data_IF_089675687644
#
_entry.id   IF_089675687644
#
_cell.length_a   1.000
_cell.length_b   1.000
_cell.length_c   1.000
_cell.angle_alpha   90.00
_cell.angle_beta   90.00
_cell.angle_gamma   90.00
#
_symmetry.space_group_name_H-M   'P 1'
#
loop_
_entity.id
_entity.type
_entity.pdbx_description
1 polymer ?
#
# COMPACT_ATOMS: atom_id res chain seq x y z
N UNK A 1 4.36 24.72 21.78
CA UNK A 1 2.41 24.35 21.12
C UNK A 1 1.94 25.88 20.75
N UNK A 2 1.77 26.25 19.64
CA UNK A 2 1.07 27.45 19.21
C UNK A 2 -0.67 27.47 20.26
N UNK A 3 -0.80 28.52 20.97
CA UNK A 3 -2.06 28.59 21.61
C UNK A 3 -4.01 27.83 20.67
N UNK A 4 -4.51 27.14 21.65
CA UNK A 4 -5.21 26.60 21.23
C UNK A 4 -6.19 27.62 20.56
N UNK A 5 -6.15 29.10 20.73
CA UNK A 5 -7.27 30.36 20.49
C UNK A 5 -6.70 30.18 18.66
N UNK A 6 -5.35 30.09 18.55
CA UNK A 6 -4.84 30.37 17.25
C UNK A 6 -4.98 28.95 16.15
N UNK A 7 -5.54 28.15 16.32
CA UNK A 7 -5.95 26.95 16.11
C UNK A 7 -7.48 27.29 15.28
N UNK A 8 -8.39 27.62 16.21
CA UNK A 8 -9.53 27.99 16.06
C UNK A 8 -10.38 28.73 14.85
N UNK A 9 -9.18 29.59 14.44
CA UNK A 9 -9.46 30.88 13.38
C UNK A 9 -8.91 30.67 11.88
N UNK A 10 -7.99 29.48 11.99
CA UNK A 10 -7.04 29.10 10.81
C UNK A 10 -8.25 28.22 9.57
N UNK A 11 -7.55 28.92 8.64
CA UNK A 11 -8.33 28.14 7.30
C UNK A 11 -8.28 26.50 7.30
N UNK A 12 -9.20 25.73 6.85
CA UNK A 12 -9.09 24.18 6.50
C UNK A 12 -7.78 23.51 5.87
N UNK A 13 -7.01 24.62 4.54
CA UNK A 13 -5.93 24.29 3.93
C UNK A 13 -4.70 24.71 4.78
N UNK A 14 -4.83 25.73 5.89
CA UNK A 14 -3.97 26.02 6.77
C UNK A 14 -4.06 24.94 7.76
N UNK A 15 -4.84 23.89 8.31
CA UNK A 15 -4.27 23.05 9.02
C UNK A 15 -4.18 21.79 8.33
N UNK A 16 -4.68 21.60 7.32
CA UNK A 16 -4.26 20.62 6.23
C UNK A 16 -2.73 20.61 5.97
N UNK A 17 -2.02 22.04 6.36
CA UNK A 17 -0.36 22.52 5.58
C UNK A 17 0.16 22.16 6.98
N UNK A 18 0.00 22.15 8.39
CA UNK A 18 0.01 22.16 9.75
C UNK A 18 0.36 20.51 9.84
N UNK A 19 -0.75 19.72 9.40
CA UNK A 19 -0.86 18.59 9.61
C UNK A 19 -0.23 17.41 8.87
N UNK A 20 0.42 18.48 7.46
CA UNK A 20 1.42 17.52 6.48
C UNK A 20 2.44 17.32 7.18
N UNK A 21 3.04 18.86 7.85
CA UNK A 21 4.13 19.19 8.22
C UNK A 21 4.84 18.61 9.53
N UNK A 22 3.63 18.02 10.27
CA UNK A 22 3.59 17.64 11.74
C UNK A 22 4.69 16.19 11.76
N UNK A 23 5.50 15.88 12.14
CA UNK A 23 6.03 14.84 12.71
C UNK A 23 6.10 13.85 13.49
N UNK A 24 5.26 14.95 14.91
CA UNK A 24 4.70 13.87 15.60
C UNK A 24 3.25 13.37 15.50
N UNK A 25 2.70 12.33 15.47
CA UNK A 25 1.33 11.55 14.63
C UNK A 25 0.09 12.37 16.10
N UNK A 26 0.59 12.70 16.92
CA UNK A 26 -0.60 13.12 17.90
C UNK A 26 -1.25 14.42 17.47
N UNK A 27 0.28 15.23 17.36
CA UNK A 27 0.30 17.14 16.57
C UNK A 27 0.02 16.96 15.51
N UNK A 28 -0.16 15.99 14.12
CA UNK A 28 -0.99 15.46 13.09
C UNK A 28 -2.36 15.65 13.24
N UNK A 29 -2.23 14.38 14.05
CA UNK A 29 -4.01 14.47 14.05
C UNK A 29 -4.79 15.01 14.78
N UNK A 30 -4.39 16.29 15.49
CA UNK A 30 -4.71 17.15 16.36
C UNK A 30 -4.73 18.40 14.94
N UNK A 31 -4.35 18.57 14.16
CA UNK A 31 -4.20 19.60 13.26
C UNK A 31 -5.63 19.30 12.27
N UNK A 32 -5.14 17.86 11.86
CA UNK A 32 -6.43 17.01 10.79
C UNK A 32 -7.53 17.48 12.05
N UNK A 33 -7.97 16.96 12.88
CA UNK A 33 -9.29 16.96 13.41
C UNK A 33 -9.92 18.66 13.65
N UNK A 34 -8.97 19.85 14.01
CA UNK A 34 -9.26 21.13 14.06
C UNK A 34 -9.39 21.39 12.83
N UNK A 35 -8.86 21.40 11.15
CA UNK A 35 -9.27 21.43 9.86
C UNK A 35 -10.39 20.80 9.67
N UNK A 36 -10.85 19.18 10.12
CA UNK A 36 -12.24 19.06 9.83
C UNK A 36 -13.29 19.70 10.74
N UNK A 37 -13.23 19.78 11.85
CA UNK A 37 -13.83 20.63 12.78
C UNK A 37 -14.37 21.95 12.22
N UNK A 38 -13.20 22.78 11.48
CA UNK A 38 -13.48 24.02 10.69
C UNK A 38 -14.37 24.03 9.47
N UNK A 39 -13.64 23.01 8.67
CA UNK A 39 -14.72 22.52 7.61
C UNK A 39 -16.50 22.49 8.21
N UNK A 40 -16.53 21.86 8.80
CA UNK A 40 -18.21 21.15 9.52
C UNK A 40 -18.66 22.53 10.17
N UNK A 41 -18.35 23.40 10.35
CA UNK A 41 -19.08 24.85 10.62
C UNK A 41 -18.88 25.62 9.58
N UNK A 42 -18.10 25.37 7.88
CA UNK A 42 -18.86 26.85 6.94
C UNK A 42 -20.14 25.88 6.60
N UNK A 43 -21.13 27.00 6.18
CA UNK A 43 -21.97 26.87 5.26
C UNK A 43 -21.77 27.12 4.03
N UNK A 44 -20.53 27.17 3.57
CA UNK A 44 -19.92 27.69 1.73
C UNK A 44 -19.85 26.52 1.11
N UNK A 45 -20.55 26.50 0.33
CA UNK A 45 -20.93 25.42 -0.70
C UNK A 45 -19.74 25.25 -1.85
N UNK A 46 -18.61 26.37 -1.56
CA UNK A 46 -17.81 26.25 -2.77
C UNK A 46 -16.34 25.34 -2.07
N UNK A 47 -16.47 24.68 -1.33
CA UNK A 47 -15.18 23.89 -0.34
C UNK A 47 -15.10 22.43 -1.69
N UNK A 48 -13.89 22.60 -1.66
CA UNK A 48 -13.19 21.26 -2.85
C UNK A 48 -13.08 20.39 -1.70
N UNK A 49 -13.79 18.74 -1.92
CA UNK A 49 -14.00 17.81 -1.12
C UNK A 49 -12.65 16.93 -1.19
N UNK A 50 -11.69 17.27 -1.90
CA UNK A 50 -10.63 16.82 -1.70
C UNK A 50 -9.95 17.41 -0.21
N UNK A 51 -10.37 18.22 0.19
CA UNK A 51 -9.55 18.93 1.42
C UNK A 51 -10.10 18.21 2.42
N UNK A 52 -11.09 17.80 2.77
CA UNK A 52 -11.84 16.95 3.48
C UNK A 52 -11.10 15.42 3.59
N UNK A 53 -10.86 15.02 2.25
CA UNK A 53 -10.43 13.66 2.13
C UNK A 53 -8.90 14.07 2.57
N UNK A 54 -8.14 15.06 2.11
CA UNK A 54 -6.65 15.29 2.58
C UNK A 54 -6.51 15.10 4.45
N UNK A 55 -7.56 15.81 4.85
CA UNK A 55 -7.02 16.77 6.21
C UNK A 55 -7.67 14.94 7.14
N UNK A 56 -9.06 14.36 6.60
CA UNK A 56 -8.68 12.37 6.68
C UNK A 56 -7.76 11.47 6.61
N UNK A 57 -6.92 11.96 5.61
CA UNK A 57 -5.87 10.82 5.46
C UNK A 57 -4.56 11.48 6.37
N UNK A 58 -4.74 12.52 6.90
CA UNK A 58 -3.89 12.86 7.67
C UNK A 58 -4.02 12.31 8.95
N UNK A 59 -5.31 12.56 9.59
CA UNK A 59 -5.71 11.78 10.48
C UNK A 59 -5.36 10.24 10.43
N UNK A 60 -5.94 9.63 9.18
CA UNK A 60 -5.55 7.91 8.55
C UNK A 60 -4.42 7.85 9.16
N UNK A 61 -3.05 8.87 8.73
CA UNK A 61 -1.86 8.33 8.86
C UNK A 61 -1.43 8.20 10.59
N UNK A 62 -1.66 9.34 11.02
CA UNK A 62 -1.49 9.27 12.30
C UNK A 62 -2.07 8.28 12.86
N UNK A 63 -3.20 7.23 12.96
CA UNK A 63 -3.77 6.52 13.91
C UNK A 63 -3.30 5.64 13.81
N UNK A 64 -2.41 5.01 12.11
CA UNK A 64 -1.48 4.19 11.62
C UNK A 64 -0.08 4.09 12.71
N UNK A 65 0.45 5.71 12.65
CA UNK A 65 1.60 5.62 13.23
C UNK A 65 1.13 5.04 14.70
N UNK A 66 0.24 5.72 15.50
CA UNK A 66 -0.36 5.22 16.84
C UNK A 66 -0.65 4.00 16.98
N UNK A 67 -0.68 3.35 16.13
CA UNK A 67 -1.59 1.66 16.01
C UNK A 67 -2.85 1.32 16.58
N UNK A 68 -3.76 2.84 16.46
CA UNK A 68 -5.11 2.64 16.29
C UNK A 68 -5.62 2.23 15.23
N UNK A 69 -5.42 0.72 14.75
CA UNK A 69 -5.91 0.48 13.73
C UNK A 69 -6.99 0.34 12.89
N UNK A 70 -8.43 0.03 14.19
CA UNK A 70 -9.88 0.41 13.80
C UNK A 70 -10.27 1.67 13.27
N UNK A 71 -9.52 2.55 14.07
CA UNK A 71 -9.70 4.07 14.05
C UNK A 71 -9.27 4.51 12.43
N UNK A 72 -8.21 4.13 12.32
CA UNK A 72 -7.46 4.40 10.75
C UNK A 72 -8.17 3.55 9.63
N UNK A 73 -9.34 2.76 9.73
CA UNK A 73 -9.92 2.17 9.12
C UNK A 73 -11.28 2.84 8.84
N UNK A 74 -11.82 3.20 9.71
CA UNK A 74 -13.20 3.96 9.77
C UNK A 74 -12.63 5.41 9.48
N UNK A 75 -11.40 5.84 9.59
CA UNK A 75 -11.21 6.94 8.75
C UNK A 75 -10.85 7.49 7.34
N UNK A 76 -10.59 5.83 6.81
CA UNK A 76 -10.49 5.60 5.29
C UNK A 76 -12.09 5.44 4.92
N UNK A 77 -12.66 4.65 5.63
CA UNK A 77 -14.26 4.67 5.08
C UNK A 77 -14.81 6.04 4.88
N UNK A 78 -14.97 6.41 5.55
CA UNK A 78 -15.47 8.40 6.07
C UNK A 78 -14.54 9.06 4.81
N UNK A 79 -13.31 8.81 4.22
CA UNK A 79 -12.67 9.33 2.70
C UNK A 79 -13.19 8.97 2.19
N UNK A 80 -13.72 7.68 2.01
CA UNK A 80 -14.30 7.02 0.71
C UNK A 80 -15.80 7.52 0.77
N UNK A 81 -16.12 7.92 1.35
CA UNK A 81 -17.82 8.31 1.41
C UNK A 81 -17.78 10.19 1.20
N UNK A 82 -16.81 11.00 0.93
CA UNK A 82 -16.85 11.91 0.76
C UNK A 82 -17.24 12.24 -0.77
N UNK A 83 -18.66 12.54 -0.90
CA UNK A 83 -19.27 13.19 -1.95
C UNK A 83 -18.63 13.73 -3.16
N UNK A 84 -18.43 14.05 -4.43
CA UNK A 84 -17.16 14.54 -4.99
C UNK A 84 -15.81 14.52 -5.06
N UNK A 85 -15.55 13.62 -4.33
CA UNK A 85 -14.34 13.33 -4.25
C UNK A 85 -13.76 12.76 -5.51
N UNK A 86 -12.14 12.92 -5.79
CA UNK A 86 -11.74 12.48 -6.94
C UNK A 86 -10.67 11.80 -6.14
N UNK A 87 -10.44 11.22 -5.25
CA UNK A 87 -9.71 10.54 -3.68
C UNK A 87 -10.31 9.18 -3.27
N UNK A 88 -11.65 8.47 -3.95
CA UNK A 88 -12.27 7.75 -3.92
C UNK A 88 -11.27 6.53 -4.21
N UNK A 89 -10.73 6.17 -4.34
CA UNK A 89 -9.28 4.84 -5.01
C UNK A 89 -8.29 4.76 -4.36
N UNK A 90 -8.23 6.25 -4.00
CA UNK A 90 -7.10 6.24 -2.47
C UNK A 90 -7.71 5.61 -1.55
N UNK A 91 -8.84 6.59 -0.86
CA UNK A 91 -9.50 5.95 0.49
C UNK A 91 -9.73 4.43 0.39
N UNK A 92 -10.41 3.76 -0.47
CA UNK A 92 -10.74 2.33 -0.44
C UNK A 92 -9.38 1.58 -0.67
N UNK A 93 -7.84 2.02 -1.06
CA UNK A 93 -6.99 1.70 -1.14
C UNK A 93 -6.48 1.77 0.81
N UNK A 94 -6.54 2.83 1.42
CA UNK A 94 -6.12 2.80 2.69
C UNK A 94 -6.63 2.38 3.29
N UNK A 95 -8.11 2.17 3.49
CA UNK A 95 -8.92 1.18 4.18
C UNK A 95 -8.78 -0.50 3.87
N UNK A 96 -8.12 -0.94 2.75
CA UNK A 96 -7.70 -2.11 2.65
C UNK A 96 -6.31 -2.34 3.44
N UNK A 97 -5.60 -1.33 3.33
CA UNK A 97 -4.09 -1.72 4.18
C UNK A 97 -4.43 -1.47 5.37
N UNK A 98 -5.47 -0.85 5.87
CA UNK A 98 -5.92 -0.93 8.04
C UNK A 98 -6.52 -2.30 8.05
N UNK A 99 -7.44 -2.64 7.01
CA UNK A 99 -8.04 -3.88 7.50
C UNK A 99 -7.00 -5.56 6.90
N UNK A 100 -6.33 -4.98 6.53
CA UNK A 100 -5.10 -6.44 6.34
C UNK A 100 -4.40 -6.57 7.66
N UNK A 101 -4.06 -4.67 8.09
CA UNK A 101 -3.00 -4.85 9.14
C UNK A 101 -4.14 -5.18 10.77
N UNK A 102 -5.55 -5.62 10.38
CA UNK A 102 -6.33 -5.93 11.33
C UNK A 102 -6.60 -7.65 11.18
N UNK A 103 -5.98 -8.18 10.23
CA UNK A 103 -6.28 -9.20 9.71
C UNK A 103 -7.85 -9.53 8.94
N UNK A 104 -8.66 -8.26 9.15
CA UNK A 104 -9.70 -8.43 8.23
C UNK A 104 -9.08 -8.80 6.60
N UNK A 105 -9.24 -9.76 5.96
CA UNK A 105 -8.71 -9.90 4.95
C UNK A 105 -9.57 -10.10 4.07
N UNK A 106 -11.02 -10.28 4.13
CA UNK A 106 -12.34 -10.34 3.34
C UNK A 106 -12.26 -9.35 3.01
N UNK A 107 -12.61 -7.85 4.33
CA UNK A 107 -12.85 -6.55 4.00
C UNK A 107 -11.60 -5.87 3.20
N UNK A 108 -10.66 -6.41 3.44
CA UNK A 108 -9.17 -5.64 2.57
C UNK A 108 -9.56 -6.12 1.11
N UNK A 109 -10.01 -7.05 0.66
CA UNK A 109 -10.05 -7.76 -0.72
C UNK A 109 -10.93 -6.58 -1.35
N UNK A 110 -11.74 -6.86 -0.77
CA UNK A 110 -13.41 -5.89 -0.90
C UNK A 110 -13.25 -4.50 -0.98
N UNK A 111 -12.25 -3.66 -0.10
CA UNK A 111 -11.86 -2.71 -0.12
C UNK A 111 -11.03 -2.40 -1.33
N UNK A 112 -10.07 -3.14 -2.09
CA UNK A 112 -9.11 -3.22 -2.69
C UNK A 112 -9.87 -3.16 -4.19
N UNK A 113 -10.69 -3.80 -4.25
CA UNK A 113 -11.75 -3.85 -5.79
C UNK A 113 -12.24 -2.58 -5.66
N UNK A 114 -12.81 -2.08 -4.72
CA UNK A 114 -13.42 -0.55 -4.85
C UNK A 114 -12.50 0.24 -5.11
N UNK A 115 -11.09 -0.40 -4.49
CA UNK A 115 -9.86 0.93 -5.26
C UNK A 115 -9.73 1.12 -6.54
N UNK A 116 -9.76 -0.43 -7.35
CA UNK A 116 -9.42 -0.68 -8.32
C UNK A 116 -10.78 -0.32 -9.39
N UNK A 117 -11.87 -0.05 -8.96
CA UNK A 117 -12.71 0.12 -9.98
C UNK A 117 -13.13 2.01 -9.99
N UNK A 118 -13.07 2.66 -9.12
CA UNK A 118 -12.29 3.80 -9.19
C UNK A 118 -11.45 5.03 -9.28
N UNK A 119 -10.40 3.75 -9.63
CA UNK A 119 -8.84 4.60 -9.95
C UNK A 119 -9.28 4.72 -11.54
N UNK A 120 -8.15 5.63 -11.56
CA UNK A 120 -7.88 6.54 -13.19
C UNK A 120 -7.34 5.28 -13.97
N UNK A 121 -7.12 5.67 -14.99
CA UNK A 121 -6.97 4.58 -15.92
C UNK A 121 -5.30 3.93 -15.59
N UNK A 122 -4.63 4.99 -15.81
CA UNK A 122 -3.27 5.12 -15.49
C UNK A 122 -2.46 4.28 -14.22
N UNK A 123 -3.84 4.38 -12.91
CA UNK A 123 -3.51 3.39 -11.67
C UNK A 123 -3.94 2.14 -11.99
N UNK A 124 -4.63 2.05 -12.69
CA UNK A 124 -5.75 0.65 -12.45
C UNK A 124 -4.79 -0.89 -11.87
N UNK A 125 -3.67 -0.57 -13.32
CA UNK A 125 -3.26 -1.95 -13.05
C UNK A 125 -2.00 -2.23 -11.81
N UNK A 126 -1.81 -0.54 -11.38
CA UNK A 126 -0.81 -0.71 -9.71
C UNK A 126 -1.59 -1.18 -9.03
N UNK A 127 -3.68 -0.99 -8.50
CA UNK A 127 -4.45 -1.60 -7.47
C UNK A 127 -5.39 -2.68 -8.19
N UNK A 128 -4.74 -3.36 -9.46
CA UNK A 128 -5.19 -4.86 -9.60
C UNK A 128 -3.73 -5.59 -9.15
N UNK A 129 -2.29 -4.77 -9.30
CA UNK A 129 -1.39 -5.51 -8.29
C UNK A 129 -1.20 -6.04 -7.02
N UNK A 130 -1.93 -4.62 -6.24
CA UNK A 130 -2.00 -4.68 -4.60
C UNK A 130 -3.00 -5.70 -4.48
N UNK A 131 -4.08 -6.09 -5.21
CA UNK A 131 -5.03 -6.88 -4.61
C UNK A 131 -4.50 -8.31 -4.95
N UNK A 132 -3.77 -8.51 -6.07
CA UNK A 132 -3.30 -10.16 -6.01
C UNK A 132 -2.11 -10.34 -5.15
N UNK A 133 -1.83 -9.24 -4.14
CA UNK A 133 -0.46 -9.11 -3.41
C UNK A 133 -1.20 -10.36 -2.41
N UNK A 134 -2.51 -9.35 -1.96
CA UNK A 134 -3.60 -9.32 -0.77
C UNK A 134 -4.30 -10.85 -1.05
N UNK A 135 -4.44 -11.07 -2.08
CA UNK A 135 -5.28 -12.36 -2.32
C UNK A 135 -3.81 -13.25 -2.38
N UNK A 136 -2.39 -13.49 -2.71
CA UNK A 136 -1.74 -14.34 -2.77
C UNK A 136 -1.30 -14.83 -1.49
N UNK A 137 -1.18 -13.62 -0.51
CA UNK A 137 -0.65 -13.89 1.19
C UNK A 137 -1.79 -14.61 1.63
N UNK A 138 -3.30 -14.17 1.10
CA UNK A 138 -4.08 -15.44 2.13
C UNK A 138 -4.35 -16.34 1.89
N UNK A 139 -3.56 -16.89 0.65
CA UNK A 139 -3.41 -18.36 -0.32
C UNK A 139 -4.33 -18.73 -1.40
N UNK A 140 -5.14 -17.42 -1.56
CA UNK A 140 -6.62 -17.60 -2.82
C UNK A 140 -5.26 -17.48 -3.90
N UNK A 141 -4.66 -18.28 -4.37
CA UNK A 141 -4.05 -18.37 -5.32
C UNK A 141 -4.15 -17.49 -6.97
N UNK A 142 -5.57 -18.51 -7.05
CA UNK A 142 -6.38 -18.33 -8.14
C UNK A 142 -6.87 -17.04 -8.36
N UNK A 143 -7.42 -16.64 -7.34
CA UNK A 143 -8.09 -15.08 -7.28
C UNK A 143 -6.76 -14.17 -7.83
N UNK A 144 -5.28 -13.99 -7.04
CA UNK A 144 -4.15 -13.54 -7.29
C UNK A 144 -3.70 -13.27 -8.94
N UNK A 145 -3.48 -14.66 -9.54
CA UNK A 145 -3.51 -14.97 -10.27
C UNK A 145 -4.48 -14.40 -12.24
N UNK A 146 -5.77 -14.41 -11.10
CA UNK A 146 -6.83 -13.27 -12.21
C UNK A 146 -6.70 -11.95 -12.24
N UNK A 147 -6.25 -11.76 -10.66
CA UNK A 147 -6.58 -9.86 -10.85
C UNK A 147 -4.91 -9.52 -11.15
N UNK A 148 -3.69 -10.62 -11.12
CA UNK A 148 -2.88 -10.09 -12.38
C UNK A 148 -2.73 -10.12 -13.89
N UNK A 149 -3.93 -10.90 -14.01
CA UNK A 149 -4.23 -11.24 -15.32
C UNK A 149 -5.02 -9.81 -15.77
N UNK A 150 -5.57 -9.17 -15.11
CA UNK A 150 -6.48 -8.05 -14.72
C UNK A 150 -5.13 -6.90 -15.14
N UNK A 151 -4.38 -6.79 -14.05
CA UNK A 151 -3.59 -5.68 -14.20
C UNK A 151 -2.43 -5.62 -15.46
N UNK A 152 -2.40 -6.90 -15.95
CA UNK A 152 -1.16 -7.38 -16.95
C UNK A 152 -1.83 -6.58 -18.59
N UNK A 153 -3.22 -6.62 -18.43
CA UNK A 153 -3.71 -6.27 -19.57
C UNK A 153 -4.06 -4.59 -19.73
N UNK A 154 -3.19 -4.01 -18.56
CA UNK A 154 -3.37 -2.64 -17.88
C UNK A 154 -2.31 -1.91 -17.89
N UNK A 155 -1.02 -3.00 -17.59
CA UNK A 155 -0.05 -2.47 -17.32
C UNK A 155 0.83 -1.71 -18.34
N UNK A 156 1.57 -0.64 -18.26
CA UNK A 156 2.69 -0.33 -19.17
C UNK A 156 3.96 -0.49 -18.67
N UNK A 157 4.63 0.56 -17.99
CA UNK A 157 5.90 0.19 -17.57
C UNK A 157 6.16 -0.55 -15.97
N UNK A 158 5.66 -0.87 -15.23
CA UNK A 158 4.90 -2.37 -14.10
C UNK A 158 5.07 -3.73 -14.89
N UNK A 159 4.67 -3.64 -16.22
CA UNK A 159 4.54 -5.33 -16.91
C UNK A 159 5.59 -5.70 -16.48
N UNK A 160 6.56 -5.61 -16.45
CA UNK A 160 7.63 -6.88 -15.92
C UNK A 160 7.19 -7.49 -14.62
N UNK A 161 6.91 -6.32 -13.63
CA UNK A 161 6.95 -6.45 -12.17
C UNK A 161 5.92 -7.61 -11.86
N UNK A 162 5.11 -7.03 -12.94
CA UNK A 162 3.49 -8.20 -12.52
C UNK A 162 3.69 -9.28 -13.36
N UNK A 163 4.45 -9.77 -14.54
CA UNK A 163 4.91 -10.73 -15.12
C UNK A 163 5.29 -11.27 -14.05
N UNK A 164 6.78 -11.03 -13.00
CA UNK A 164 7.09 -11.26 -12.38
C UNK A 164 6.73 -11.77 -11.28
N UNK A 165 5.69 -10.94 -10.25
CA UNK A 165 4.78 -11.49 -9.37
C UNK A 165 3.76 -12.57 -9.44
N UNK A 166 3.04 -13.35 -10.94
CA UNK A 166 2.85 -14.10 -11.02
C UNK A 166 3.56 -15.27 -11.42
N UNK A 167 4.77 -15.69 -11.91
CA UNK A 167 5.41 -16.27 -11.75
C UNK A 167 5.85 -16.58 -10.23
N UNK A 168 5.94 -15.74 -9.37
CA UNK A 168 6.00 -15.85 -8.02
C UNK A 168 4.88 -16.67 -7.37
N UNK A 169 3.84 -16.42 -7.67
CA UNK A 169 2.45 -17.03 -7.08
C UNK A 169 2.60 -18.23 -7.76
N UNK A 170 2.71 -18.27 -8.86
CA UNK A 170 2.93 -20.22 -9.58
C UNK A 170 3.96 -20.66 -9.08
N UNK A 171 5.27 -20.19 -8.66
CA UNK A 171 6.09 -21.36 -8.11
C UNK A 171 5.90 -21.26 -6.58
N UNK A 172 5.45 -20.47 -5.78
CA UNK A 172 4.44 -20.60 -4.42
C UNK A 172 3.53 -21.36 -4.11
N UNK A 173 2.98 -21.90 -5.07
CA UNK A 173 1.93 -22.88 -5.48
C UNK A 173 2.27 -24.07 -6.47
N UNK A 174 4.03 -24.56 -6.24
CA UNK A 174 4.46 -25.76 -6.69
C UNK A 174 3.84 -25.96 -8.61
N UNK A 175 3.51 -24.64 -9.04
CA UNK A 175 3.28 -24.48 -10.66
C UNK A 175 4.26 -24.23 -11.39
N UNK A 176 4.63 -25.03 -12.54
CA UNK A 176 5.82 -24.54 -13.28
C UNK A 176 5.66 -23.18 -14.27
N UNK A 177 6.49 -22.69 -14.67
CA UNK A 177 6.13 -21.33 -15.12
C UNK A 177 7.30 -21.32 -16.00
N UNK A 178 6.59 -21.28 -17.49
CA UNK A 178 7.29 -21.11 -18.57
C UNK A 178 8.34 -19.75 -18.62
N UNK A 179 9.04 -19.70 -19.95
CA UNK A 179 10.00 -18.54 -20.19
C UNK A 179 10.42 -18.26 -18.33
N UNK A 180 10.42 -18.44 -16.84
CA UNK A 180 10.94 -17.75 -15.72
C UNK A 180 12.26 -17.33 -15.88
N UNK A 181 13.24 -17.33 -16.81
CA UNK A 181 14.18 -17.11 -16.71
C UNK A 181 14.10 -15.63 -17.51
N UNK A 182 13.73 -15.52 -18.86
CA UNK A 182 12.99 -13.97 -19.16
C UNK A 182 12.33 -13.64 -18.84
N UNK A 183 11.46 -13.92 -17.82
CA UNK A 183 10.64 -13.17 -16.76
C UNK A 183 11.56 -12.57 -15.71
N UNK A 184 12.90 -13.02 -15.40
CA UNK A 184 13.84 -12.55 -14.46
C UNK A 184 14.68 -11.58 -14.71
N UNK A 185 15.52 -12.27 -15.80
CA UNK A 185 16.14 -10.86 -16.77
C UNK A 185 15.20 -9.76 -17.04
N UNK A 186 14.34 -9.62 -17.78
CA UNK A 186 13.38 -8.27 -17.73
C UNK A 186 12.96 -7.79 -16.46
N UNK A 187 12.53 -8.88 -15.65
CA UNK A 187 12.39 -7.71 -14.41
C UNK A 187 13.97 -6.63 -13.86
N UNK A 188 15.03 -7.69 -13.57
CA UNK A 188 16.36 -7.27 -13.35
C UNK A 188 16.39 -5.95 -14.19
N UNK A 189 16.90 -5.67 -15.50
CA UNK A 189 17.03 -4.90 -16.59
C UNK A 189 15.40 -3.73 -16.69
N UNK A 190 14.35 -3.74 -16.02
CA UNK A 190 13.85 -2.77 -16.13
C UNK A 190 13.75 -2.22 -14.51
N UNK A 191 13.23 -0.64 -14.64
CA UNK A 191 13.66 0.05 -13.56
C UNK A 191 12.87 0.19 -12.46
N UNK A 192 11.88 -1.14 -12.26
CA UNK A 192 10.79 -1.16 -11.56
C UNK A 192 11.94 -2.69 -10.48
N UNK A 193 12.77 -3.10 -11.22
CA UNK A 193 13.67 -4.26 -10.31
C UNK A 193 14.38 -3.75 -9.44
N UNK A 194 14.30 -2.80 -9.10
CA UNK A 194 15.48 -1.83 -7.92
C UNK A 194 14.65 -1.55 -6.66
N UNK A 195 13.42 -1.69 -6.21
CA UNK A 195 12.69 -1.72 -5.48
C UNK A 195 12.09 -2.83 -4.75
N UNK A 196 10.57 -3.05 -5.24
CA UNK A 196 10.02 -4.52 -4.88
C UNK A 196 9.80 -5.10 -6.00
N UNK A 197 10.69 -4.67 -6.96
CA UNK A 197 11.45 -6.25 -7.68
C UNK A 197 12.52 -6.84 -7.21
N UNK A 198 13.65 -6.17 -6.68
CA UNK A 198 14.33 -6.93 -5.34
C UNK A 198 13.65 -8.00 -4.75
N UNK A 199 12.22 -7.79 -4.35
CA UNK A 199 11.65 -9.03 -3.22
C UNK A 199 11.29 -10.03 -4.45
N UNK A 200 10.64 -9.76 -5.71
CA UNK A 200 10.10 -10.69 -6.54
C UNK A 200 11.39 -11.90 -6.94
N UNK A 201 12.73 -10.95 -7.33
CA UNK A 201 13.33 -11.64 -7.20
C UNK A 201 14.33 -12.45 -6.68
N UNK A 202 14.05 -12.25 -5.39
CA UNK A 202 14.61 -12.40 -4.47
C UNK A 202 13.91 -13.99 -4.07
N UNK A 203 12.73 -13.89 -4.28
CA UNK A 203 11.99 -14.86 -3.96
C UNK A 203 11.37 -16.02 -4.66
N UNK A 204 11.71 -15.63 -6.00
CA UNK A 204 11.38 -16.50 -7.38
C UNK A 204 12.70 -17.63 -7.11
N UNK A 205 14.15 -16.93 -6.81
CA UNK A 205 15.73 -17.35 -6.71
C UNK A 205 15.28 -18.10 -5.78
N UNK A 206 14.78 -18.25 -4.07
CA UNK A 206 14.76 -18.59 -3.42
C UNK A 206 14.10 -19.87 -3.44
N UNK A 207 13.04 -20.08 -4.23
CA UNK A 207 11.56 -20.79 -4.62
C UNK A 207 12.28 -22.00 -5.67
N UNK A 208 13.47 -21.58 -6.74
CA UNK A 208 14.26 -22.39 -7.34
C UNK A 208 15.64 -23.19 -6.87
N UNK A 209 15.60 -22.31 -5.74
CA UNK A 209 16.93 -22.87 -5.42
C UNK A 209 18.39 -22.21 -5.15
N UNK A 210 18.34 -21.12 -6.52
CA UNK A 210 19.55 -20.27 -6.71
C UNK A 210 19.68 -19.30 -5.40
N UNK A 211 20.41 -19.72 -4.32
CA UNK A 211 20.51 -19.02 -3.16
C UNK A 211 21.36 -18.25 -2.86
N UNK A 212 22.57 -18.12 -4.27
CA UNK A 212 23.21 -16.80 -4.37
C UNK A 212 22.27 -15.63 -4.60
N UNK A 213 21.46 -15.57 -5.96
CA UNK A 213 20.60 -14.75 -6.33
C UNK A 213 19.97 -14.42 -5.18
N UNK A 214 19.29 -15.55 -4.29
CA UNK A 214 17.84 -14.53 -3.10
C UNK A 214 18.61 -13.86 -2.36
N UNK A 215 19.86 -14.66 -1.91
CA UNK A 215 20.64 -13.20 -0.72
C UNK A 215 20.81 -12.07 -1.04
N UNK A 216 21.23 -11.96 -2.61
CA UNK A 216 21.50 -11.10 -2.95
C UNK A 216 20.69 -9.73 -3.00
N UNK A 217 19.42 -10.67 -3.91
CA UNK A 217 18.36 -9.38 -3.88
C UNK A 217 17.50 -9.49 -2.74
N UNK A 218 17.01 -10.24 -1.68
CA UNK A 218 16.63 -10.41 -0.39
C UNK A 218 17.31 -9.04 0.17
N UNK A 219 18.56 -9.59 0.32
CA UNK A 219 19.31 -8.32 1.14
C UNK A 219 19.09 -6.63 0.67
N UNK A 220 19.44 -6.80 -0.70
CA UNK A 220 18.88 -5.83 -1.41
C UNK A 220 17.43 -5.17 -0.68
N UNK A 221 16.66 -5.69 -1.01
CA UNK A 221 15.05 -5.28 -0.61
C UNK A 221 15.10 -5.02 1.03
N UNK A 222 15.40 -5.69 1.94
CA UNK A 222 15.76 -5.72 3.31
C UNK A 222 16.43 -4.19 3.62
N UNK A 223 17.77 -3.99 3.20
CA UNK A 223 18.69 -2.75 3.82
C UNK A 223 17.91 -1.53 2.86
N UNK A 224 16.81 -1.85 1.58
CA UNK A 224 16.45 -0.47 1.22
C UNK A 224 14.88 0.04 2.58
N UNK A 225 14.42 -1.03 2.99
CA UNK A 225 13.50 -0.77 3.34
C UNK A 225 13.71 -0.95 5.55
N UNK A 226 14.94 -0.43 5.99
CA UNK A 226 15.43 -0.57 6.92
C UNK A 226 15.26 0.39 8.13
N UNK A 227 14.24 1.44 7.00
CA UNK A 227 14.17 2.87 7.68
C UNK A 227 12.97 3.18 7.53
N UNK A 228 11.81 2.27 7.61
CA UNK A 228 10.37 2.56 6.75
C UNK A 228 10.00 3.18 8.19
N UNK A 229 9.12 4.44 7.98
CA UNK A 229 7.60 4.72 8.47
C UNK A 229 6.48 3.89 8.93
N UNK A 230 6.36 3.85 9.80
CA UNK A 230 4.81 3.21 10.41
C UNK A 230 4.00 2.30 9.66
N UNK A 231 3.50 3.65 8.89
CA UNK A 231 2.45 3.08 7.94
C UNK A 231 3.23 2.12 6.62
N UNK A 232 4.26 2.74 6.31
CA UNK A 232 5.15 1.61 5.26
C UNK A 232 5.54 0.54 5.57
N UNK A 233 5.76 0.03 7.05
CA UNK A 233 6.20 -0.87 7.70
C UNK A 233 4.88 -2.17 7.73
N UNK A 234 3.85 -1.33 8.18
CA UNK A 234 2.64 -2.42 8.26
C UNK A 234 2.27 -2.48 6.82
N UNK A 235 2.01 -1.90 5.53
CA UNK A 235 1.96 -1.94 4.30
C UNK A 235 2.89 -3.15 3.66
N UNK A 236 4.22 -3.40 4.27
CA UNK A 236 5.11 -4.39 3.79
C UNK A 236 5.19 -5.46 4.49
N UNK A 237 4.62 -5.37 5.98
CA UNK A 237 4.69 -6.34 6.86
C UNK A 237 5.24 -8.00 6.72
N UNK A 238 4.23 -8.17 5.52
CA UNK A 238 4.09 -9.32 5.10
C UNK A 238 5.10 -9.76 4.13
N UNK A 239 5.45 -9.17 3.59
CA UNK A 239 7.08 -8.91 2.45
C UNK A 239 7.74 -9.34 3.20
N UNK A 240 8.26 -8.69 4.34
CA UNK A 240 9.59 -7.99 5.05
C UNK A 240 9.74 -9.62 5.84
N UNK A 241 8.56 -9.91 6.62
CA UNK A 241 8.76 -11.45 6.89
C UNK A 241 9.34 -12.51 5.98
N UNK A 242 8.53 -12.66 4.95
CA UNK A 242 8.19 -14.05 4.06
C UNK A 242 10.13 -13.70 3.75
N UNK A 243 10.83 -12.12 3.68
CA UNK A 243 11.97 -12.16 3.12
C UNK A 243 13.08 -12.59 3.76
N UNK A 244 12.64 -11.76 5.45
CA UNK A 244 13.43 -12.81 6.23
C UNK A 244 13.75 -14.44 6.47
N UNK A 245 12.04 -15.18 6.12
CA UNK A 245 12.20 -16.73 6.36
C UNK A 245 12.96 -17.07 5.33
N UNK A 246 12.90 -16.59 4.20
CA UNK A 246 13.81 -16.98 3.38
C UNK A 246 15.10 -16.98 3.28
N UNK A 247 15.57 -16.07 3.84
CA UNK A 247 17.08 -16.19 4.30
C UNK A 247 17.46 -16.34 5.21
N UNK A 248 16.85 -17.02 6.76
CA UNK A 248 16.78 -17.97 7.57
C UNK A 248 16.92 -19.49 7.21
N UNK A 249 16.00 -19.93 6.33
CA UNK A 249 16.08 -20.98 6.05
C UNK A 249 17.64 -21.16 5.10
N UNK A 250 18.40 -20.78 5.05
CA UNK A 250 19.88 -21.10 4.07
C UNK A 250 20.68 -20.94 5.35
N UNK A 251 20.89 -20.70 6.43
CA UNK A 251 21.74 -20.65 7.63
C UNK A 251 21.05 -21.86 8.47
N UNK A 252 20.11 -22.80 8.15
CA UNK A 252 20.21 -23.76 8.69
C UNK A 252 20.05 -24.89 7.88
N UNK A 253 20.58 -24.91 7.01
CA UNK A 253 20.87 -25.99 5.78
C UNK A 253 22.40 -26.12 5.41
#
# INVERSE_FOLDING_TARGET
>A
MPPMKQLADALPEEHLRSAVRAKDPARRLAHAEAGLTTLARRDDDEIDPDIQVLLLRQAYLAHLELRQLRQAADTAERMAEVEGSSLKAVAWADRARALQALGDVEGAIECQRLAARNAPAHRRSFHHWSLATIQHFSGDVDGALASLKKGLRLAQKDRPLLAAHAAYVKLDAGRAVPELQTIRETLAAAPCGQGYGQYLLGMIAHLIGDRAAAETHLRAFLRRNARLDEAKALTLREELRRARLALASFASS
#
